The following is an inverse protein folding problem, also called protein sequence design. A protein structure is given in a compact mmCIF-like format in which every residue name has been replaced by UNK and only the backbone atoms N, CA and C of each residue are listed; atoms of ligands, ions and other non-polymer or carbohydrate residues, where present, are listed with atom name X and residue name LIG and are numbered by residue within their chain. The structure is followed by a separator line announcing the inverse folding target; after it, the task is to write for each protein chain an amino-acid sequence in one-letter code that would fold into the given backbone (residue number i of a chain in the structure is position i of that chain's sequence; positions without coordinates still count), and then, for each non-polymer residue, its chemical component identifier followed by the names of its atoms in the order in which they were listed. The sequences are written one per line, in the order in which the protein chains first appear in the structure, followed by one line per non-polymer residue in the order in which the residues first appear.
data_IF_237576597622
#
_entry.id   IF_237576597622
#
_cell.length_a   1.000
_cell.length_b   1.000
_cell.length_c   1.000
_cell.angle_alpha   90.00
_cell.angle_beta   90.00
_cell.angle_gamma   90.00
#
_symmetry.space_group_name_H-M   'P 1'
#
loop_
_entity.id
_entity.type
_entity.pdbx_description
1 polymer ?
#
# COMPACT_ATOMS: atom_id res chain seq x y z
N UNK A 1 14.09 -2.65 -12.25
CA UNK A 1 13.53 -1.82 -13.46
C UNK A 1 13.33 -1.89 -14.89
N UNK A 2 14.62 -1.64 -15.16
CA UNK A 2 15.17 -1.73 -16.92
C UNK A 2 14.59 -3.08 -17.08
N UNK A 3 15.15 -4.43 -16.59
CA UNK A 3 14.60 -5.60 -16.98
C UNK A 3 13.05 -5.42 -17.20
N UNK A 4 12.43 -5.72 -15.96
CA UNK A 4 10.92 -5.28 -16.43
C UNK A 4 10.37 -4.27 -17.41
N UNK A 5 10.52 -2.73 -17.43
CA UNK A 5 10.53 -2.24 -18.73
C UNK A 5 10.67 -2.66 -20.11
N UNK A 6 12.06 -3.71 -20.07
CA UNK A 6 12.46 -4.30 -20.74
C UNK A 6 11.92 -5.45 -21.56
N UNK A 7 11.23 -6.11 -20.90
CA UNK A 7 10.24 -7.33 -21.21
C UNK A 7 8.72 -6.72 -21.91
N UNK A 8 8.29 -5.41 -21.02
CA UNK A 8 6.93 -4.93 -21.33
C UNK A 8 7.41 -4.31 -22.67
N UNK A 9 8.18 -3.05 -23.24
CA UNK A 9 8.38 -2.92 -24.49
C UNK A 9 8.57 -4.10 -25.52
N UNK A 10 9.22 -4.91 -25.56
CA UNK A 10 9.61 -6.65 -25.86
C UNK A 10 7.96 -7.26 -26.36
N UNK A 11 6.92 -7.20 -25.45
CA UNK A 11 5.91 -7.75 -25.53
C UNK A 11 4.50 -6.77 -26.52
N UNK A 12 4.90 -5.71 -25.83
CA UNK A 12 4.30 -4.43 -26.74
C UNK A 12 4.58 -4.36 -27.82
N UNK A 13 5.53 -4.91 -28.21
CA UNK A 13 6.49 -4.74 -29.94
C UNK A 13 6.71 -3.37 -30.11
N UNK A 14 7.31 -2.93 -31.27
CA UNK A 14 7.79 -1.83 -32.15
C UNK A 14 7.10 -0.87 -32.35
N UNK A 15 5.65 -1.33 -33.51
CA UNK A 15 4.91 -0.90 -33.89
C UNK A 15 3.96 -0.25 -33.03
N UNK A 16 4.32 -0.58 -31.56
CA UNK A 16 3.31 0.13 -29.99
C UNK A 16 3.98 1.09 -29.63
N UNK A 17 5.13 1.20 -29.46
CA UNK A 17 6.34 1.78 -29.27
C UNK A 17 6.42 3.00 -29.99
N UNK A 18 6.30 3.00 -31.31
CA UNK A 18 6.51 3.84 -32.28
C UNK A 18 5.74 4.97 -32.16
N UNK A 19 4.45 4.56 -31.59
CA UNK A 19 3.03 5.76 -30.97
C UNK A 19 3.35 6.50 -30.02
N UNK A 20 4.01 5.91 -28.47
CA UNK A 20 4.50 6.66 -27.72
C UNK A 20 6.11 7.37 -27.24
N UNK A 21 7.16 6.97 -28.31
CA UNK A 21 8.29 7.56 -28.31
C UNK A 21 8.72 7.47 -29.64
N UNK A 22 9.60 8.16 -30.53
CA UNK A 22 10.68 7.82 -31.35
C UNK A 22 11.96 7.16 -30.82
N UNK A 23 12.29 6.98 -29.86
CA UNK A 23 13.18 5.85 -29.02
C UNK A 23 12.99 4.73 -29.57
N UNK A 24 14.07 3.89 -29.64
CA UNK A 24 14.58 2.51 -29.94
C UNK A 24 14.20 1.83 -28.86
N UNK A 25 13.24 0.71 -28.35
CA UNK A 25 13.06 -0.09 -27.61
C UNK A 25 14.14 -0.41 -26.17
N UNK A 26 15.22 -0.46 -26.58
CA UNK A 26 16.36 -0.42 -25.85
C UNK A 26 16.78 0.39 -24.92
N UNK A 27 16.93 1.79 -25.87
CA UNK A 27 16.77 3.64 -25.25
C UNK A 27 15.94 3.78 -24.31
N UNK A 28 14.44 3.38 -25.13
CA UNK A 28 13.22 3.65 -24.21
C UNK A 28 13.14 3.30 -22.54
N UNK A 29 13.49 1.54 -22.63
CA UNK A 29 13.64 1.11 -21.57
C UNK A 29 14.53 1.37 -20.62
N UNK A 30 15.79 1.58 -20.64
CA UNK A 30 16.57 2.05 -20.21
C UNK A 30 16.17 3.60 -19.46
N UNK A 31 16.23 4.57 -19.70
CA UNK A 31 15.74 5.68 -19.31
C UNK A 31 14.16 5.53 -18.99
N UNK A 32 13.28 4.87 -18.70
CA UNK A 32 12.30 4.63 -18.46
C UNK A 32 12.98 4.36 -16.91
N UNK A 33 13.63 3.07 -17.04
CA UNK A 33 13.80 2.47 -15.73
C UNK A 33 15.26 3.59 -15.01
N UNK A 34 15.74 4.44 -15.17
CA UNK A 34 16.57 5.34 -14.75
C UNK A 34 15.76 6.24 -14.26
N UNK A 35 14.50 6.56 -14.99
CA UNK A 35 13.20 7.56 -14.70
C UNK A 35 12.77 7.24 -13.08
N UNK A 36 12.40 6.05 -13.23
CA UNK A 36 12.05 5.35 -12.07
C UNK A 36 13.17 5.22 -10.47
N UNK A 37 13.89 5.09 -11.00
CA UNK A 37 15.49 4.81 -9.81
C UNK A 37 15.24 6.56 -9.38
N UNK A 38 15.35 7.51 -10.43
CA UNK A 38 15.23 8.50 -9.49
C UNK A 38 14.70 9.34 -9.02
N UNK A 39 13.16 8.46 -9.45
CA UNK A 39 11.55 8.78 -8.81
C UNK A 39 11.26 8.32 -6.98
N UNK A 40 12.05 7.21 -6.91
CA UNK A 40 12.85 6.41 -6.27
C UNK A 40 13.29 7.27 -4.97
N UNK A 41 14.41 8.00 -5.63
CA UNK A 41 15.36 8.33 -5.04
C UNK A 41 14.82 9.88 -4.21
N UNK A 42 13.98 10.62 -5.13
CA UNK A 42 13.46 11.47 -5.20
C UNK A 42 12.36 11.59 -3.52
N UNK A 43 11.20 9.72 -3.82
CA UNK A 43 10.52 9.73 -2.33
C UNK A 43 11.45 9.89 -1.43
N UNK A 44 12.56 8.90 -1.16
CA UNK A 44 13.38 8.68 -0.23
C UNK A 44 14.18 9.82 0.71
N UNK A 45 14.54 10.74 -0.11
CA UNK A 45 14.94 12.33 0.25
C UNK A 45 13.39 13.09 0.75
N UNK A 46 12.40 13.27 0.06
CA UNK A 46 11.31 13.53 0.59
C UNK A 46 11.24 13.10 1.91
N UNK A 47 10.66 11.77 2.07
CA UNK A 47 10.65 11.17 3.35
C UNK A 47 11.57 11.23 4.38
N UNK A 48 12.72 11.40 3.99
CA UNK A 48 14.07 11.47 5.40
C UNK A 48 13.48 13.01 5.93
N UNK A 49 13.12 13.73 4.60
CA UNK A 49 13.47 15.44 4.47
C UNK A 49 12.11 15.86 6.38
N UNK A 50 11.10 15.14 5.38
CA UNK A 50 9.26 15.05 6.02
C UNK A 50 9.75 14.57 7.68
N UNK A 51 10.28 13.42 7.35
CA UNK A 51 10.29 13.16 9.08
C UNK A 51 11.69 13.70 10.10
N UNK A 52 12.28 14.60 9.33
CA UNK A 52 13.01 15.12 10.44
C UNK A 52 12.59 16.03 11.31
N UNK A 53 11.59 16.75 10.58
CA UNK A 53 10.66 17.75 11.09
C UNK A 53 9.24 17.73 11.86
N UNK A 54 8.76 16.69 11.12
CA UNK A 54 7.52 15.43 11.43
C UNK A 54 7.49 15.19 13.19
N UNK A 55 8.75 14.49 13.16
CA UNK A 55 9.07 13.76 14.10
C UNK A 55 8.85 14.79 15.47
N UNK A 56 9.78 15.55 15.76
CA UNK A 56 9.94 16.81 16.52
C UNK A 56 8.77 16.98 16.84
N UNK A 57 7.91 17.68 15.72
CA UNK A 57 6.44 18.58 16.30
C UNK A 57 5.25 17.73 16.77
N UNK A 58 5.75 16.35 16.53
CA UNK A 58 4.75 15.33 17.22
C UNK A 58 4.82 15.40 18.45
N UNK A 59 6.04 14.96 19.02
CA UNK A 59 6.98 15.15 20.17
C UNK A 59 6.56 16.54 20.83
N UNK A 60 6.08 17.20 20.35
CA UNK A 60 5.32 18.54 21.24
C UNK A 60 4.19 18.46 21.49
N UNK A 61 3.38 17.98 20.27
CA UNK A 61 2.16 17.42 20.57
C UNK A 61 1.70 16.58 21.91
N UNK A 62 2.48 15.57 21.86
CA UNK A 62 2.22 14.49 22.92
C UNK A 62 2.89 14.77 24.00
N UNK A 63 3.94 15.39 24.14
CA UNK A 63 4.04 16.39 25.64
C UNK A 63 3.20 16.95 26.04
N UNK A 64 2.18 17.77 25.23
CA UNK A 64 1.84 19.43 25.83
C UNK A 64 0.13 19.03 25.33
N UNK A 65 -0.42 18.03 24.42
CA UNK A 65 -1.97 18.38 23.93
C UNK A 65 -2.37 16.98 24.21
N UNK A 66 -1.62 15.84 23.98
CA UNK A 66 -2.48 14.22 23.78
C UNK A 66 -1.09 13.33 24.02
N UNK A 67 -0.64 13.44 25.99
CA UNK A 67 -0.27 12.49 26.32
C UNK A 67 -0.23 10.72 25.48
N UNK A 68 1.02 10.49 25.61
CA UNK A 68 1.19 9.25 25.14
C UNK A 68 1.36 8.78 23.36
N UNK A 69 0.51 9.91 22.90
CA UNK A 69 0.25 9.80 21.75
C UNK A 69 1.26 9.44 20.58
N UNK A 70 0.89 8.42 19.51
CA UNK A 70 2.17 8.21 18.40
C UNK A 70 1.31 8.51 17.24
N UNK A 71 2.64 9.36 16.24
CA UNK A 71 1.67 9.60 15.14
C UNK A 71 1.76 8.58 14.29
N UNK A 72 0.60 8.27 13.32
CA UNK A 72 0.55 7.37 12.18
C UNK A 72 0.63 8.50 11.12
N UNK A 73 1.55 7.74 9.94
CA UNK A 73 2.25 8.24 8.78
C UNK A 73 2.18 7.21 7.52
N UNK A 74 2.78 7.96 6.76
CA UNK A 74 2.24 6.81 5.08
C UNK A 74 3.76 6.08 5.52
N UNK A 75 3.24 4.99 4.79
CA UNK A 75 3.71 3.55 4.46
C UNK A 75 5.16 3.72 4.32
N UNK A 76 5.22 4.89 3.15
CA UNK A 76 6.77 4.92 2.57
C UNK A 76 7.89 5.63 3.71
N UNK A 77 7.69 5.96 4.62
CA UNK A 77 7.92 6.07 6.01
C UNK A 77 9.01 4.78 6.23
N UNK A 78 8.65 3.59 5.97
CA UNK A 78 9.32 2.49 6.10
C UNK A 78 10.16 1.99 4.89
N UNK A 79 10.19 2.79 4.08
CA UNK A 79 11.15 2.80 2.38
C UNK A 79 12.68 2.75 2.59
N UNK A 80 12.50 3.91 3.32
CA UNK A 80 14.29 4.23 3.96
C UNK A 80 15.00 3.74 4.67
N UNK A 81 14.04 2.41 5.58
CA UNK A 81 14.63 1.21 6.34
C UNK A 81 15.42 0.46 5.94
N UNK A 82 14.41 -0.21 4.77
CA UNK A 82 15.18 -1.48 4.07
C UNK A 82 14.85 -1.07 1.92
N UNK A 83 15.37 -0.37 1.72
CA UNK A 83 15.61 0.57 0.09
C UNK A 83 14.63 -1.13 -0.46
N UNK A 84 16.30 -1.78 -0.23
CA UNK A 84 16.41 -3.35 -1.17
C UNK A 84 14.66 -4.33 -1.11
N UNK A 85 14.16 -4.28 0.30
CA UNK A 85 13.28 -5.17 0.27
C UNK A 85 11.66 -4.33 -0.44
N UNK A 86 11.74 -2.89 -0.04
CA UNK A 86 10.91 -2.57 -1.22
C UNK A 86 10.55 -2.77 -2.36
N UNK A 87 12.43 -2.75 -3.39
CA UNK A 87 12.16 -3.13 -4.30
C UNK A 87 11.89 -4.16 -4.87
N UNK A 88 12.28 -5.40 -4.15
CA UNK A 88 11.88 -6.75 -4.31
C UNK A 88 10.17 -7.21 -3.93
N UNK A 89 9.97 -6.41 -3.15
CA UNK A 89 8.66 -6.64 -2.96
C UNK A 89 7.28 -6.12 -3.71
N UNK A 90 7.93 -4.57 -4.24
CA UNK A 90 7.47 -4.53 -5.62
C UNK A 90 7.34 -5.20 -6.57
N UNK A 91 8.47 -5.44 -7.17
CA UNK A 91 9.15 -6.39 -8.10
C UNK A 91 7.84 -7.67 -7.98
N UNK A 92 7.82 -8.28 -6.52
CA UNK A 92 7.21 -9.68 -6.71
C UNK A 92 5.71 -9.26 -6.58
N UNK A 93 4.97 -8.09 -5.89
CA UNK A 93 3.47 -7.56 -6.15
C UNK A 93 3.03 -7.80 -7.34
N UNK A 94 3.94 -7.34 -8.15
CA UNK A 94 3.80 -6.53 -9.84
C UNK A 94 3.39 -7.66 -10.58
N UNK A 95 4.50 -8.52 -10.04
CA UNK A 95 4.44 -10.33 -10.93
C UNK A 95 3.21 -10.80 -10.62
N UNK A 96 2.88 -10.61 -8.96
CA UNK A 96 1.21 -11.29 -8.48
C UNK A 96 0.23 -10.81 -9.07
N UNK A 97 0.58 -9.42 -9.18
CA UNK A 97 -0.69 -8.68 -9.69
C UNK A 97 -0.64 -9.21 -11.37
N UNK A 98 -0.24 -9.18 -12.19
CA UNK A 98 0.14 -9.65 -13.71
C UNK A 98 -0.17 -11.46 -13.78
N UNK A 99 -0.30 -12.11 -12.19
CA UNK A 99 -0.60 -13.33 -12.42
C UNK A 99 -1.87 -13.03 -11.85
N UNK A 100 -2.23 -12.51 -10.79
CA UNK A 100 -3.87 -12.16 -10.73
C UNK A 100 -4.75 -11.72 -11.90
N UNK A 101 -4.18 -10.71 -12.57
CA UNK A 101 -4.79 -10.35 -13.92
C UNK A 101 -5.26 -11.69 -15.29
N UNK A 102 -4.41 -12.11 -15.34
CA UNK A 102 -4.70 -13.48 -16.37
C UNK A 102 -5.20 -14.83 -15.41
N UNK A 103 -5.65 -14.83 -14.07
CA UNK A 103 -6.41 -15.62 -13.06
C UNK A 103 -7.89 -15.12 -13.80
N UNK A 104 -7.89 -13.81 -13.63
CA UNK A 104 -9.10 -13.27 -13.44
C UNK A 104 -10.19 -13.39 -14.92
N UNK A 105 -9.19 -12.74 -15.83
CA UNK A 105 -9.31 -13.11 -16.80
C UNK A 105 -10.11 -14.78 -17.30
N UNK A 106 -9.52 -15.62 -17.29
CA UNK A 106 -9.44 -16.84 -17.17
C UNK A 106 -10.91 -17.54 -16.41
N UNK A 107 -10.83 -16.52 -15.51
CA UNK A 107 -12.64 -16.71 -14.38
C UNK A 107 -13.82 -15.82 -14.87
N UNK A 108 -13.48 -15.46 -16.10
CA UNK A 108 -14.75 -14.36 -16.61
C UNK A 108 -14.76 -13.15 -15.63
N UNK A 109 -13.55 -13.01 -14.70
CA UNK A 109 -14.22 -11.63 -13.52
C UNK A 109 -14.01 -10.76 -14.63
N UNK A 110 -13.89 -9.38 -13.98
CA UNK A 110 -13.34 -7.96 -13.96
C UNK A 110 -12.01 -7.93 -14.21
N UNK A 111 -11.61 -7.72 -15.24
CA UNK A 111 -10.02 -7.61 -15.29
C UNK A 111 -9.83 -5.93 -14.90
N UNK A 112 -8.74 -6.75 -13.85
CA UNK A 112 -8.04 -5.54 -12.98
C UNK A 112 -6.74 -5.34 -13.69
N UNK A 113 -6.14 -4.20 -13.96
CA UNK A 113 -4.85 -4.34 -14.95
C UNK A 113 -3.83 -3.60 -13.33
N UNK A 114 -3.12 -4.01 -13.52
CA UNK A 114 -1.73 -4.33 -12.01
C UNK A 114 -1.15 -2.57 -12.30
N UNK A 115 -1.61 -2.00 -11.68
CA UNK A 115 -1.26 -0.22 -11.32
C UNK A 115 0.26 -0.16 -10.64
N UNK A 116 0.85 0.57 -10.93
CA UNK A 116 2.32 0.55 -10.52
C UNK A 116 2.63 1.63 -9.33
N UNK A 117 1.67 2.01 -8.67
CA UNK A 117 1.49 3.03 -7.17
C UNK A 117 1.12 2.17 -6.22
N UNK A 118 0.15 1.52 -6.78
CA UNK A 118 -0.53 -0.12 -5.36
C UNK A 118 0.48 -0.87 -5.35
N UNK A 119 1.32 -1.31 -6.34
CA UNK A 119 1.89 -2.22 -6.43
C UNK A 119 3.70 -2.16 -5.66
N UNK A 120 3.89 -0.79 -5.67
CA UNK A 120 5.11 -0.31 -5.20
C UNK A 120 4.60 0.18 -4.14
N UNK A 121 3.57 0.70 -3.44
CA UNK A 121 3.66 1.24 -2.06
C UNK A 121 2.84 -0.15 -1.01
N UNK A 122 2.07 -0.94 -1.59
CA UNK A 122 1.26 -1.88 -0.92
C UNK A 122 2.11 -3.27 -0.66
N UNK A 123 3.00 -3.13 -2.37
CA UNK A 123 3.68 -4.43 -2.28
C UNK A 123 5.13 -3.97 -2.21
N UNK A 124 5.48 -2.54 -1.75
CA UNK A 124 7.12 -2.69 -1.13
C UNK A 124 6.70 -2.81 0.52
N UNK A 125 5.76 -1.79 1.36
CA UNK A 125 5.21 -2.01 2.43
C UNK A 125 5.28 -3.34 2.67
N UNK A 126 4.54 -4.49 2.41
CA UNK A 126 4.55 -5.94 2.60
C UNK A 126 5.87 -6.47 2.42
N UNK A 127 6.74 -5.88 1.14
CA UNK A 127 7.78 -6.26 1.26
C UNK A 127 8.84 -5.67 2.41
N UNK A 128 9.18 -5.03 3.21
CA UNK A 128 9.66 -4.52 4.30
C UNK A 128 8.95 -4.58 5.43
N UNK A 129 8.05 -5.42 5.45
CA UNK A 129 7.36 -6.37 6.92
C UNK A 129 7.96 -7.93 7.06
N UNK A 130 7.85 -8.21 5.70
CA UNK A 130 8.29 -9.99 5.46
C UNK A 130 9.52 -10.27 5.43
N UNK A 131 10.62 -9.20 5.02
CA UNK A 131 12.09 -9.41 4.72
C UNK A 131 12.44 -8.95 6.61
N UNK A 132 12.12 -7.97 7.53
CA UNK A 132 11.97 -8.21 8.83
C UNK A 132 11.27 -9.47 9.27
N UNK A 133 10.42 -10.29 8.90
CA UNK A 133 9.77 -10.94 9.88
C UNK A 133 10.55 -12.51 8.96
N UNK A 134 10.95 -12.28 7.61
CA UNK A 134 11.04 -14.09 6.98
C UNK A 134 11.58 -14.00 6.24
N UNK A 135 12.93 -12.61 5.90
CA UNK A 135 14.05 -12.94 5.08
C UNK A 135 13.83 -12.26 3.89
N UNK A 136 14.62 -12.38 3.07
CA UNK A 136 14.39 -12.68 1.74
C UNK A 136 12.82 -13.19 0.82
N UNK A 137 12.97 -14.54 1.37
CA UNK A 137 11.71 -15.69 1.09
C UNK A 137 10.66 -14.87 1.62
N UNK A 138 10.35 -14.60 2.74
CA UNK A 138 9.19 -13.74 3.43
C UNK A 138 8.65 -12.70 2.48
N UNK A 139 9.88 -11.84 2.18
CA UNK A 139 9.87 -10.66 1.13
C UNK A 139 8.80 -10.80 -0.18
N UNK A 140 9.25 -12.01 -0.84
CA UNK A 140 9.04 -12.43 -2.21
C UNK A 140 7.50 -13.03 -1.95
N UNK A 141 7.43 -13.81 -0.86
CA UNK A 141 6.21 -14.58 -0.77
C UNK A 141 4.85 -13.83 -0.37
N UNK A 142 4.91 -13.11 0.80
CA UNK A 142 3.88 -12.43 0.95
C UNK A 142 3.66 -11.01 0.08
N UNK A 143 4.92 -10.74 -0.40
CA UNK A 143 4.48 -9.98 -1.85
C UNK A 143 3.92 -10.13 -2.72
N UNK A 144 4.09 -11.05 -3.27
CA UNK A 144 3.39 -11.88 -4.32
C UNK A 144 2.25 -12.63 -4.19
N UNK A 145 1.49 -12.88 -2.93
CA UNK A 145 0.20 -12.60 -2.59
C UNK A 145 -0.51 -11.85 -2.32
N UNK A 146 0.15 -10.35 -1.65
CA UNK A 146 -0.46 -9.41 -2.18
C UNK A 146 -0.41 -8.80 -3.13
N UNK A 147 0.31 -9.15 -4.02
CA UNK A 147 -0.24 -8.98 -5.17
C UNK A 147 -1.21 -9.73 -6.38
N UNK A 148 -1.42 -10.95 -5.44
CA UNK A 148 -2.90 -11.81 -6.01
C UNK A 148 -3.73 -10.66 -5.40
N UNK A 149 -4.01 -10.07 -4.11
CA UNK A 149 -4.99 -9.54 -3.60
C UNK A 149 -5.69 -8.43 -4.08
N UNK A 150 -4.13 -7.73 -4.62
CA UNK A 150 -4.53 -6.60 -5.17
C UNK A 150 -5.28 -6.55 -6.69
N UNK A 151 -5.34 -7.70 -7.07
CA UNK A 151 -6.36 -7.76 -8.67
C UNK A 151 -7.46 -8.41 -7.92
N UNK A 152 -7.44 -9.59 -6.78
CA UNK A 152 -8.61 -10.25 -6.67
C UNK A 152 -10.02 -9.04 -5.93
N UNK A 153 -8.97 -8.22 -5.00
CA UNK A 153 -10.06 -8.08 -4.32
C UNK A 153 -11.08 -6.41 -4.24
N UNK A 154 -10.09 -5.80 -5.73
CA UNK A 154 -10.22 -4.61 -6.52
C UNK A 154 -11.71 -5.27 -7.23
N UNK A 155 -11.76 -6.11 -7.85
CA UNK A 155 -12.44 -6.84 -8.69
C UNK A 155 -13.64 -7.13 -8.07
N UNK A 156 -13.73 -7.64 -6.97
CA UNK A 156 -14.97 -8.01 -5.91
C UNK A 156 -15.14 -7.05 -5.56
N UNK A 157 -14.84 -5.73 -5.49
CA UNK A 157 -15.06 -4.53 -4.78
C UNK A 157 -15.88 -3.73 -5.62
N UNK A 158 -15.44 -3.80 -7.17
CA UNK A 158 -16.25 -3.08 -8.08
C UNK A 158 -17.80 -2.71 -8.25
N UNK A 159 -18.72 -4.09 -7.86
CA UNK A 159 -20.28 -4.16 -7.86
C UNK A 159 -20.55 -2.73 -6.60
N UNK A 160 -19.45 -2.81 -5.60
CA UNK A 160 -19.84 -2.00 -4.25
C UNK A 160 -20.11 -0.60 -5.16
N UNK A 161 -19.00 -0.32 -5.82
CA UNK A 161 -18.57 0.83 -5.86
C UNK A 161 -19.04 1.75 -6.97
N UNK A 162 -19.84 0.84 -7.82
CA UNK A 162 -20.26 1.14 -9.26
C UNK A 162 -22.16 1.67 -8.80
N UNK A 163 -22.77 1.20 -7.85
CA UNK A 163 -23.82 1.56 -7.38
C UNK A 163 -23.20 3.33 -6.15
N UNK A 164 -22.28 3.56 -6.21
CA UNK A 164 -22.11 4.38 -5.47
C UNK A 164 -21.27 5.97 -6.60
N UNK A 165 -21.55 5.38 -8.57
CA UNK A 165 -21.20 6.36 -9.25
C UNK A 165 -19.65 6.13 -9.87
N UNK A 166 -19.33 5.20 -8.99
CA UNK A 166 -17.23 5.04 -9.55
C UNK A 166 -17.30 3.67 -10.38
N UNK A 167 -17.97 3.69 -11.71
CA UNK A 167 -18.05 2.41 -12.94
C UNK A 167 -16.39 2.35 -12.99
N UNK A 168 -16.52 1.29 -13.29
CA UNK A 168 -14.97 0.81 -13.76
C UNK A 168 -13.74 1.15 -13.06
N UNK A 169 -14.21 1.97 -11.87
CA UNK A 169 -12.62 2.39 -10.78
C UNK A 169 -12.74 1.52 -9.62
N UNK A 170 -11.73 1.42 -9.15
CA UNK A 170 -11.38 1.05 -8.06
C UNK A 170 -10.20 1.36 -7.25
N UNK A 171 -10.37 1.36 -6.09
CA UNK A 171 -9.27 1.44 -4.56
C UNK A 171 -8.08 0.64 -5.23
N UNK A 172 -6.98 0.27 -4.86
CA UNK A 172 -6.13 -0.89 -4.46
C UNK A 172 -5.53 -0.66 -3.50
N UNK A 173 -5.51 -1.21 -2.61
CA UNK A 173 -5.60 -0.93 -1.16
C UNK A 173 -5.91 -2.30 -0.60
N UNK A 174 -5.40 -3.20 0.05
CA UNK A 174 -6.33 -4.43 1.02
C UNK A 174 -7.00 -3.94 1.50
N UNK A 175 -7.10 -3.25 2.88
CA UNK A 175 -7.97 -2.97 3.69
C UNK A 175 -8.84 -2.08 3.40
N UNK A 176 -8.75 -1.50 2.24
CA UNK A 176 -9.82 -0.42 1.93
C UNK A 176 -11.05 -1.62 0.94
N UNK A 177 -10.39 -2.30 0.07
CA UNK A 177 -11.28 -3.10 -0.26
C UNK A 177 -11.86 -4.24 0.28
N UNK A 178 -11.12 -4.63 1.65
CA UNK A 178 -11.50 -5.70 2.38
C UNK A 178 -12.96 -5.38 3.18
N UNK A 179 -13.03 -4.03 3.64
CA UNK A 179 -13.65 -3.31 4.03
C UNK A 179 -14.85 -2.75 3.17
N UNK A 180 -14.40 -2.52 2.18
CA UNK A 180 -15.72 -1.29 0.93
C UNK A 180 -16.28 -2.97 0.97
N UNK A 181 -15.67 -4.45 0.46
CA UNK A 181 -16.83 -5.61 -0.13
C UNK A 181 -17.70 -5.74 1.27
N UNK A 182 -17.38 -5.84 2.58
CA UNK A 182 -17.81 -5.94 3.51
C UNK A 182 -18.71 -5.35 3.75
N UNK A 183 -18.60 -3.97 3.63
CA UNK A 183 -19.97 -3.12 4.10
C UNK A 183 -20.78 -3.03 2.57
N UNK A 184 -20.00 -2.90 1.60
CA UNK A 184 -20.93 -3.27 0.55
C UNK A 184 -21.74 -4.30 0.36
N UNK A 185 -21.76 -4.86 0.83
CA UNK A 185 -22.35 -6.46 0.94
C UNK A 185 -23.09 -6.31 1.91
N UNK A 186 -22.90 -6.08 3.01
CA UNK A 186 -23.37 -5.84 4.08
C UNK A 186 -24.86 -4.14 3.79
N UNK A 187 -24.45 -3.74 2.89
CA UNK A 187 -25.32 -2.62 2.60
C UNK A 187 -26.48 -3.49 1.50
N UNK A 188 -26.16 -4.24 0.74
CA UNK A 188 -26.64 -5.05 -0.20
C UNK A 188 -28.12 -5.66 0.39
N UNK A 189 -27.62 -6.52 1.36
CA UNK A 189 -28.28 -7.41 2.12
C UNK A 189 -29.48 -6.30 3.13
N UNK A 190 -29.11 -5.52 3.93
CA UNK A 190 -30.00 -4.84 5.30
C UNK A 190 -30.15 -3.31 4.92
N UNK A 191 -29.74 -2.30 3.63
CA UNK A 191 -29.94 -1.37 3.16
C UNK A 191 -29.19 -0.24 3.93
N UNK A 192 -30.07 0.60 4.12
CA UNK A 192 -29.25 2.11 4.73
C UNK A 192 -28.82 1.94 6.68
N UNK A 193 -29.73 1.23 6.75
CA UNK A 193 -30.06 0.61 8.45
C UNK A 193 -28.72 0.09 8.67
N UNK A 194 -27.99 -0.72 8.44
CA UNK A 194 -26.12 -1.19 8.43
C UNK A 194 -25.75 0.07 8.29
N UNK A 195 -25.50 1.05 7.18
CA UNK A 195 -24.37 2.13 7.46
C UNK A 195 -24.87 2.72 8.43
N UNK A 196 -25.66 3.10 9.20
CA UNK A 196 -26.09 3.91 10.30
C UNK A 196 -25.53 3.58 11.38
N UNK A 197 -25.60 2.12 11.88
CA UNK A 197 -25.24 1.26 12.41
C UNK A 197 -23.95 0.64 12.44
N UNK A 198 -23.07 0.87 11.67
CA UNK A 198 -21.43 1.50 11.47
C UNK A 198 -20.93 2.52 11.98
N UNK A 199 -21.43 3.66 11.31
CA UNK A 199 -21.66 4.71 11.73
C UNK A 199 -21.31 4.68 13.25
N UNK A 200 -22.67 4.65 13.80
CA UNK A 200 -22.85 4.37 15.14
C UNK A 200 -21.61 4.00 15.62
N UNK A 201 -21.45 2.61 15.42
CA UNK A 201 -20.72 2.28 16.57
C UNK A 201 -18.94 2.21 16.11
N UNK A 202 -18.85 3.24 15.06
CA UNK A 202 -17.66 3.61 14.92
C UNK A 202 -17.67 5.21 15.92
N UNK A 203 -18.90 5.96 16.00
CA UNK A 203 -18.91 6.71 16.91
C UNK A 203 -18.57 6.62 18.31
N UNK A 204 -18.66 5.38 19.11
CA UNK A 204 -19.46 5.02 19.76
C UNK A 204 -17.49 4.49 20.55
N UNK A 205 -17.12 3.92 19.86
CA UNK A 205 -15.43 3.49 19.51
C UNK A 205 -14.95 4.69 19.70
N UNK A 206 -15.10 5.45 19.41
CA UNK A 206 -14.02 6.69 19.03
C UNK A 206 -14.27 7.46 20.30
N UNK A 207 -15.74 7.38 20.90
CA UNK A 207 -15.94 8.19 21.96
C UNK A 207 -15.64 7.50 23.24
N UNK A 208 -16.26 6.45 23.51
CA UNK A 208 -15.74 5.07 24.52
C UNK A 208 -14.59 5.20 25.31
N UNK A 209 -13.60 5.57 24.93
CA UNK A 209 -12.20 6.07 25.61
C UNK A 209 -12.37 7.57 26.35
N UNK A 210 -13.02 8.20 26.15
CA UNK A 210 -13.79 9.49 26.77
C UNK A 210 -14.28 9.39 27.85
N UNK A 211 -14.99 8.28 27.90
CA UNK A 211 -15.54 8.12 28.88
C UNK A 211 -15.28 7.01 29.95
N UNK A 212 -14.49 6.52 29.57
CA UNK A 212 -13.68 5.13 30.16
C UNK A 212 -12.51 5.94 30.26
N UNK A 213 -11.83 6.32 31.18
CA UNK A 213 -10.24 7.37 31.32
C UNK A 213 -8.87 6.22 31.60
N UNK A 214 -9.55 4.92 30.79
CA UNK A 214 -8.44 3.53 31.03
C UNK A 214 -9.22 2.75 29.82
N UNK A 215 -9.08 3.03 29.00
CA UNK A 215 -8.94 2.05 27.68
C UNK A 215 -7.34 2.09 27.53
N UNK A 216 -6.86 1.23 27.96
CA UNK A 216 -5.80 0.57 27.62
C UNK A 216 -5.41 0.50 26.10
N UNK A 217 -4.60 1.18 25.22
CA UNK A 217 -4.41 1.09 23.89
C UNK A 217 -3.94 -0.48 23.39
N UNK A 218 -3.93 -1.20 22.79
CA UNK A 218 -3.80 -2.45 23.33
C UNK A 218 -2.48 -2.42 22.25
N UNK A 219 -1.53 -2.98 23.08
CA UNK A 219 -0.53 -3.62 22.92
C UNK A 219 0.98 -2.99 24.06
N UNK A 220 2.29 -3.28 24.25
CA UNK A 220 2.93 -2.93 24.92
C UNK A 220 3.88 -2.22 24.06
N UNK A 221 3.29 -0.76 23.92
CA UNK A 221 3.79 0.34 23.39
C UNK A 221 4.76 0.86 23.94
N UNK A 222 6.10 0.63 24.04
CA UNK A 222 7.33 0.75 24.81
C UNK A 222 7.20 2.24 24.58
N UNK A 223 7.72 3.05 25.76
CA UNK A 223 7.25 4.71 25.38
C UNK A 223 8.48 4.89 24.29
N UNK A 224 8.54 6.25 23.72
CA UNK A 224 9.51 6.73 22.80
C UNK A 224 11.18 6.42 23.09
N UNK A 225 11.35 7.07 25.14
CA UNK A 225 12.30 6.89 25.63
C UNK A 225 12.97 5.23 25.61
N UNK A 226 12.02 4.34 25.56
CA UNK A 226 12.17 3.10 26.16
C UNK A 226 12.74 2.52 24.82
N UNK A 227 12.26 3.01 23.57
CA UNK A 227 12.30 2.70 22.04
C UNK A 227 13.80 3.06 21.51
N UNK A 228 13.62 4.40 21.74
CA UNK A 228 14.98 4.97 21.48
C UNK A 228 16.39 4.47 22.39
N UNK A 229 16.05 4.25 23.75
CA UNK A 229 17.29 3.38 24.35
C UNK A 229 17.34 2.03 23.53
N UNK A 230 16.64 1.36 23.22
CA UNK A 230 16.82 -0.18 22.71
C UNK A 230 17.40 -0.17 21.53
N UNK A 231 17.32 0.90 20.85
CA UNK A 231 17.80 1.30 19.32
C UNK A 231 19.89 1.68 19.35
N UNK A 232 19.96 2.17 20.86
CA UNK A 232 21.03 2.95 21.14
C UNK A 232 22.27 1.60 21.73
N UNK A 233 21.17 0.38 22.22
CA UNK A 233 22.10 -1.08 22.73
C UNK A 233 22.28 -2.39 21.43
N UNK A 234 21.73 -1.76 20.75
CA UNK A 234 21.63 -2.72 19.32
C UNK A 234 22.58 -2.33 17.88
#
# INVERSE_FOLDING_TARGET
MFVIYFVCSAVAGSAYLSTITDQNMLIFSVLTGLQFAVGVAIVYNGVRLILGDLVPAFQGISQKLIPDSIPAVDCAVFFTFSPTAVVVGFISSFVGGLVGMLLLGGLGMALIIPGMVPHFFCGGTSGVFADKLGGKRGCIIASFIGGIFLAFLPAMLLPALGNLGFENSTFADFDFAVWGIIIGNAFTQFGQITIYLICLALLVALLAPFCFRHVQVVGNTLSYEELTAKQKNE
#
